data_IF_560690189699
#
_entry.id   IF_560690189699
#
_cell.length_a   1.000
_cell.length_b   1.000
_cell.length_c   1.000
_cell.angle_alpha   90.00
_cell.angle_beta   90.00
_cell.angle_gamma   90.00
#
_symmetry.space_group_name_H-M   'P 1'
#
loop_
_entity.id
_entity.type
_entity.pdbx_description
1 polymer ?
#
# COMPACT_ATOMS: atom_id res chain seq x y z
N UNK A 1 -13.83 6.04 73.14
CA UNK A 1 -14.20 6.55 71.79
C UNK A 1 -12.67 7.18 71.11
N UNK A 2 -13.06 5.42 70.42
CA UNK A 2 -11.65 5.10 69.54
C UNK A 2 -12.37 5.73 67.47
N UNK A 3 -11.34 6.83 66.84
CA UNK A 3 -11.46 7.13 66.15
C UNK A 3 -11.84 6.53 64.79
N UNK A 4 -12.84 6.60 63.81
CA UNK A 4 -13.10 6.54 62.84
C UNK A 4 -11.74 6.96 61.87
N UNK A 5 -10.91 5.95 61.81
CA UNK A 5 -9.73 5.86 60.54
C UNK A 5 -10.90 5.55 59.49
N UNK A 6 -10.82 6.79 58.28
CA UNK A 6 -11.40 6.58 57.03
C UNK A 6 -10.90 6.23 55.98
N UNK A 7 -12.10 4.96 55.94
CA UNK A 7 -12.27 3.51 54.77
C UNK A 7 -12.44 4.23 53.52
N UNK A 8 -11.62 5.45 53.16
CA UNK A 8 -11.97 6.28 51.97
C UNK A 8 -10.84 6.41 50.65
N UNK A 9 -10.31 5.55 50.74
CA UNK A 9 -9.08 5.46 50.11
C UNK A 9 -8.46 4.24 49.64
N UNK A 10 -9.55 2.91 48.87
CA UNK A 10 -8.93 2.07 48.02
C UNK A 10 -9.77 2.07 46.67
N UNK A 11 -9.70 3.49 45.89
CA UNK A 11 -9.37 3.71 44.76
C UNK A 11 -8.76 2.56 43.90
N UNK A 12 -9.00 1.55 43.46
CA UNK A 12 -8.49 0.41 42.79
C UNK A 12 -8.05 1.06 41.49
N UNK A 13 -6.73 1.32 41.08
CA UNK A 13 -6.12 2.17 40.25
C UNK A 13 -6.08 1.09 39.07
N UNK A 14 -7.27 1.35 37.99
CA UNK A 14 -7.28 0.37 36.54
C UNK A 14 -6.35 0.91 35.37
N UNK A 15 -5.47 0.55 35.70
CA UNK A 15 -4.47 1.23 34.39
C UNK A 15 -4.86 0.37 32.88
N UNK A 16 -5.58 1.36 32.52
CA UNK A 16 -5.97 1.27 30.58
C UNK A 16 -4.87 1.52 29.95
N UNK A 17 -4.23 1.10 29.61
CA UNK A 17 -2.97 0.79 28.44
C UNK A 17 -3.95 1.09 26.90
N UNK A 18 -4.47 2.28 26.72
CA UNK A 18 -4.75 2.73 25.22
C UNK A 18 -3.34 2.79 23.54
N UNK A 19 -3.29 1.14 23.25
CA UNK A 19 -2.49 2.01 22.11
C UNK A 19 -2.63 2.97 20.97
N UNK A 20 -2.38 3.92 21.13
CA UNK A 20 -2.95 4.52 19.79
C UNK A 20 -2.14 4.89 18.78
N UNK A 21 -1.74 4.30 17.82
CA UNK A 21 -0.92 3.79 16.82
C UNK A 21 -1.45 4.89 15.54
N UNK A 22 -0.49 6.09 15.60
CA UNK A 22 -0.24 7.27 14.87
C UNK A 22 0.79 6.34 13.86
N UNK A 23 0.58 6.48 12.45
CA UNK A 23 0.77 6.15 11.45
C UNK A 23 2.06 7.49 11.15
N UNK A 24 3.39 7.58 10.90
CA UNK A 24 4.02 8.64 10.84
C UNK A 24 3.84 9.44 9.52
N UNK A 25 3.95 10.60 9.52
CA UNK A 25 4.19 11.12 7.84
C UNK A 25 4.99 10.35 6.86
N UNK A 26 6.20 9.25 7.46
CA UNK A 26 6.80 9.15 6.45
C UNK A 26 6.44 7.76 5.41
N UNK A 27 5.49 7.14 6.54
CA UNK A 27 5.28 5.84 6.49
C UNK A 27 3.73 6.12 5.76
N UNK A 28 3.04 7.39 5.63
CA UNK A 28 2.39 8.11 4.67
C UNK A 28 2.46 8.56 3.28
N UNK A 29 3.89 8.68 3.16
CA UNK A 29 4.37 9.07 1.57
C UNK A 29 4.74 7.99 0.72
N UNK A 30 5.34 7.12 1.64
CA UNK A 30 6.04 5.49 0.40
C UNK A 30 4.49 4.83 0.23
N UNK A 31 3.88 4.92 1.06
CA UNK A 31 2.31 3.81 1.27
C UNK A 31 1.56 4.98 -0.18
N UNK A 32 1.57 6.08 -0.04
CA UNK A 32 0.38 6.46 -1.17
C UNK A 32 1.61 6.59 -2.50
N UNK A 33 3.18 6.77 -2.74
CA UNK A 33 3.80 6.47 -3.76
C UNK A 33 3.69 4.60 -4.39
N UNK A 34 3.76 3.85 -3.62
CA UNK A 34 3.14 2.26 -3.98
C UNK A 34 1.95 2.47 -4.38
N UNK A 35 0.89 3.15 -3.86
CA UNK A 35 -0.33 3.01 -4.27
C UNK A 35 -0.66 3.94 -5.74
N UNK A 36 0.04 4.81 -5.98
CA UNK A 36 -0.13 5.79 -6.87
C UNK A 36 0.83 5.46 -8.46
N UNK A 37 2.17 4.40 -7.89
CA UNK A 37 2.50 3.43 -9.14
C UNK A 37 1.40 1.77 -9.56
N UNK A 38 0.67 1.40 -8.20
CA UNK A 38 0.01 0.10 -8.68
C UNK A 38 -1.19 1.05 -9.46
N UNK A 39 -1.87 1.68 -9.15
CA UNK A 39 -3.09 2.49 -10.12
C UNK A 39 -2.22 3.22 -11.26
N UNK A 40 -1.13 3.52 -11.65
CA UNK A 40 -0.10 3.82 -13.01
C UNK A 40 -0.18 2.97 -14.40
N UNK A 41 0.31 2.19 -13.22
CA UNK A 41 0.47 0.03 -14.01
C UNK A 41 -0.49 -0.16 -14.34
N UNK A 42 -1.56 -0.21 -13.35
CA UNK A 42 -2.72 -0.95 -14.14
C UNK A 42 -3.54 -0.27 -14.96
N UNK A 43 -3.22 1.11 -15.15
CA UNK A 43 -3.88 2.24 -15.99
C UNK A 43 -3.07 1.99 -17.37
N UNK A 44 -1.64 1.84 -17.68
CA UNK A 44 -0.90 1.07 -18.47
C UNK A 44 -0.89 0.11 -19.36
N UNK A 45 -1.39 -0.58 -18.33
CA UNK A 45 -1.76 -2.44 -18.94
C UNK A 45 -2.58 -2.01 -20.01
N UNK A 46 -3.89 -1.33 -19.47
CA UNK A 46 -5.16 -1.11 -20.23
C UNK A 46 -4.71 -0.13 -21.51
N UNK A 47 -3.86 0.58 -21.38
CA UNK A 47 -3.65 1.24 -22.41
C UNK A 47 -3.16 0.70 -23.89
N UNK A 48 -2.03 -0.13 -23.36
CA UNK A 48 -0.97 -0.90 -24.19
C UNK A 48 -1.78 -2.20 -24.53
N UNK A 49 -2.63 -2.89 -24.16
CA UNK A 49 -3.59 -3.70 -24.46
C UNK A 49 -4.96 -2.90 -25.44
N UNK A 50 -5.33 -1.69 -25.29
CA UNK A 50 -6.18 -0.86 -26.19
C UNK A 50 -5.12 -0.53 -27.41
N UNK A 51 -4.03 -0.37 -27.29
CA UNK A 51 -3.54 0.25 -28.45
C UNK A 51 -2.62 -0.94 -29.41
N UNK A 52 -2.85 -2.05 -28.63
CA UNK A 52 -1.96 -3.28 -29.31
C UNK A 52 -3.28 -3.48 -30.38
N UNK A 53 -4.73 -3.64 -29.47
CA UNK A 53 -6.11 -4.15 -30.50
C UNK A 53 -6.37 -3.02 -31.56
N UNK A 54 -6.51 -1.54 -31.46
CA UNK A 54 -6.51 -0.75 -32.19
C UNK A 54 -5.55 -0.87 -33.40
N UNK A 55 -4.18 -0.87 -33.33
CA UNK A 55 -3.17 -1.51 -34.25
C UNK A 55 -3.26 -2.87 -35.12
N UNK A 56 -3.94 -3.88 -34.44
CA UNK A 56 -4.06 -4.61 -34.96
C UNK A 56 -5.68 -4.84 -36.09
N UNK A 57 -6.76 -4.00 -35.78
CA UNK A 57 -7.46 -3.78 -36.20
C UNK A 57 -7.68 -2.75 -37.66
N UNK A 58 -6.92 -1.84 -37.75
CA UNK A 58 -6.30 -0.74 -38.34
C UNK A 58 -5.20 -1.60 -39.63
N UNK A 59 -4.84 -2.59 -39.69
CA UNK A 59 -4.34 -3.07 -40.96
C UNK A 59 -5.13 -4.63 -41.69
N UNK A 60 -4.91 -4.84 -42.32
CA UNK A 60 -5.73 -5.76 -43.50
C UNK A 60 -4.66 -7.09 -43.51
N UNK A 61 -3.40 -6.70 -43.73
CA UNK A 61 -2.14 -7.40 -44.12
C UNK A 61 -2.03 -8.95 -43.02
N UNK A 62 -1.96 -9.49 -43.57
CA UNK A 62 -1.79 -10.93 -42.67
C UNK A 62 -0.54 -10.69 -41.61
N UNK A 63 0.80 -10.56 -42.45
CA UNK A 63 1.89 -10.44 -41.74
C UNK A 63 2.13 -8.88 -40.75
N UNK A 64 1.55 -8.01 -41.06
CA UNK A 64 1.23 -6.89 -40.07
C UNK A 64 0.56 -7.13 -38.82
N UNK A 65 -0.45 -8.32 -38.96
CA UNK A 65 -1.19 -8.21 -37.79
C UNK A 65 -0.70 -9.37 -36.87
N UNK A 66 -0.05 -10.64 -37.07
CA UNK A 66 0.92 -11.18 -36.67
C UNK A 66 1.77 -10.48 -35.94
N UNK A 67 2.82 -9.60 -36.67
CA UNK A 67 3.67 -8.82 -35.61
C UNK A 67 3.30 -7.81 -35.18
N UNK A 68 1.91 -7.32 -34.77
CA UNK A 68 1.02 -6.55 -33.99
C UNK A 68 0.91 -7.54 -32.82
N UNK A 69 0.06 -8.73 -32.80
CA UNK A 69 0.03 -9.46 -32.04
C UNK A 69 0.98 -9.57 -31.09
N UNK A 70 2.25 -10.59 -31.55
CA UNK A 70 3.65 -11.17 -30.74
C UNK A 70 3.75 -9.91 -29.90
N UNK A 71 4.10 -8.52 -30.98
CA UNK A 71 4.57 -7.31 -30.36
C UNK A 71 3.70 -7.23 -29.29
N UNK A 72 2.47 -7.21 -29.60
CA UNK A 72 1.58 -6.64 -28.11
C UNK A 72 1.72 -7.51 -27.23
N UNK A 73 1.92 -8.95 -27.24
CA UNK A 73 2.50 -10.16 -26.45
C UNK A 73 3.54 -9.91 -25.51
N UNK A 74 4.57 -9.22 -26.47
CA UNK A 74 5.49 -8.88 -25.57
C UNK A 74 5.87 -7.48 -24.39
N UNK A 75 5.52 -6.73 -25.18
CA UNK A 75 5.07 -5.33 -24.54
C UNK A 75 4.38 -5.18 -23.37
N UNK A 76 3.45 -6.00 -23.24
CA UNK A 76 2.44 -7.05 -22.34
C UNK A 76 3.00 -7.53 -21.30
N UNK A 77 3.75 -8.51 -22.08
CA UNK A 77 4.42 -9.25 -20.76
C UNK A 77 6.40 -8.52 -20.04
N UNK A 78 6.37 -7.97 -20.94
CA UNK A 78 7.67 -6.87 -20.41
C UNK A 78 7.42 -5.83 -19.20
N UNK A 79 5.84 -5.42 -19.90
CA UNK A 79 5.43 -4.38 -18.65
C UNK A 79 4.87 -5.03 -17.34
N UNK A 80 4.15 -6.53 -17.29
CA UNK A 80 3.85 -7.19 -16.41
C UNK A 80 5.15 -7.26 -15.65
N UNK A 81 6.20 -8.13 -16.13
CA UNK A 81 7.73 -7.67 -15.44
C UNK A 81 7.96 -6.85 -14.42
N UNK A 82 8.27 -5.43 -15.54
CA UNK A 82 8.64 -4.36 -15.07
C UNK A 82 7.55 -3.58 -13.43
N UNK A 83 6.48 -4.11 -13.31
CA UNK A 83 5.18 -4.30 -12.70
C UNK A 83 5.38 -5.21 -11.51
N UNK A 84 5.51 -6.26 -11.43
CA UNK A 84 6.23 -7.02 -10.29
C UNK A 84 7.80 -6.60 -10.03
N UNK A 85 8.61 -6.66 -10.19
CA UNK A 85 10.01 -5.67 -9.47
C UNK A 85 9.27 -4.49 -9.14
N UNK A 86 8.76 -3.40 -9.68
CA UNK A 86 8.52 -2.43 -8.99
C UNK A 86 7.48 -2.85 -7.98
N UNK A 87 6.97 -3.37 -7.75
CA UNK A 87 6.12 -3.62 -6.71
C UNK A 87 6.66 -4.13 -5.73
N UNK A 88 8.20 -5.43 -6.30
CA UNK A 88 8.22 -5.49 -5.00
C UNK A 88 9.52 -4.75 -4.25
N UNK A 89 9.92 -3.79 -5.27
CA UNK A 89 10.72 -2.53 -4.57
C UNK A 89 10.12 -1.94 -3.58
N UNK A 90 9.12 -1.44 -4.49
CA UNK A 90 8.68 0.01 -3.42
C UNK A 90 7.54 -0.64 -2.35
N UNK A 91 7.20 -2.04 -2.62
CA UNK A 91 6.62 -2.53 -1.37
C UNK A 91 6.93 -3.14 -0.32
N UNK A 92 8.80 -3.13 -0.30
CA UNK A 92 10.28 -3.27 0.57
C UNK A 92 10.22 -1.96 1.27
N UNK A 93 10.52 -0.79 0.47
CA UNK A 93 10.61 0.45 1.12
C UNK A 93 9.19 0.62 2.16
N UNK A 94 7.83 0.22 1.62
CA UNK A 94 6.76 0.97 2.32
C UNK A 94 6.90 -0.05 3.66
N UNK A 95 7.66 -1.20 3.67
CA UNK A 95 7.61 -2.01 5.06
C UNK A 95 8.56 -1.24 5.61
N UNK A 96 9.43 -1.02 4.75
CA UNK A 96 10.87 -0.59 5.73
C UNK A 96 10.56 1.02 6.62
N UNK A 97 9.95 1.52 6.00
CA UNK A 97 8.98 3.48 6.12
C UNK A 97 7.76 3.08 7.14
N UNK A 98 7.20 1.98 7.92
CA UNK A 98 6.24 1.84 8.90
C UNK A 98 7.00 2.03 10.13
N UNK A 99 7.18 3.10 11.00
CA UNK A 99 7.26 3.27 11.58
C UNK A 99 6.46 2.87 13.34
N UNK A 100 7.58 2.55 14.30
CA UNK A 100 7.02 1.97 15.25
C UNK A 100 6.11 2.14 16.29
N UNK A 101 5.00 1.00 16.57
CA UNK A 101 4.18 1.48 17.38
C UNK A 101 4.60 2.25 19.14
N UNK A 102 4.23 3.52 19.22
CA UNK A 102 4.08 4.21 20.70
C UNK A 102 2.85 3.85 20.96
N UNK A 103 2.99 2.88 22.52
CA UNK A 103 2.67 2.79 23.48
C UNK A 103 2.46 3.81 24.61
N UNK A 104 1.07 4.42 24.26
CA UNK A 104 0.64 5.41 25.55
C UNK A 104 0.21 4.70 26.53
N UNK A 105 0.36 4.97 27.99
CA UNK A 105 0.60 4.34 29.14
C UNK A 105 -0.33 5.86 29.66
N UNK A 106 -1.87 5.78 29.93
CA UNK A 106 -2.66 6.67 30.68
C UNK A 106 -3.14 6.51 32.05
N UNK A 107 -2.47 6.89 33.20
CA UNK A 107 -2.75 6.75 35.14
C UNK A 107 -4.35 7.65 34.61
N UNK A 108 -5.34 6.94 35.03
CA UNK A 108 -6.63 7.96 35.50
C UNK A 108 -6.58 7.63 36.53
N UNK A 109 -6.56 8.85 37.98
CA UNK A 109 -7.02 8.93 38.92
C UNK A 109 -8.36 8.47 39.15
#
# INVERSE_FOLDING_TARGET
>A
MIALGNLGDFSVSRIERVEVRKRGFFGMVFWLMFLAFNALMALWLVFTIKSASDQFQATSDAASQAGTAVGGTIATGVLLWIWVFGDIILGLLVMLSRGRKVTIERTIN
#
